data_IF_812738377116
#
_entry.id   IF_812738377116
#
_cell.length_a   1.000
_cell.length_b   1.000
_cell.length_c   1.000
_cell.angle_alpha   90.00
_cell.angle_beta   90.00
_cell.angle_gamma   90.00
#
_symmetry.space_group_name_H-M   'P 1'
#
loop_
_entity.id
_entity.type
_entity.pdbx_description
1 polymer ?
#
# COMPACT_ATOMS: atom_id res chain seq x y z
N UNK A 1 4.87 -2.22 1.03
CA UNK A 1 4.63 -0.61 0.92
C UNK A 1 6.20 -0.24 1.74
N UNK A 2 5.66 0.11 3.59
CA UNK A 2 6.75 -0.05 4.32
C UNK A 2 7.82 -1.00 3.84
N UNK A 3 7.23 -2.44 3.84
CA UNK A 3 8.70 -3.20 4.07
C UNK A 3 9.36 -2.92 2.37
N UNK A 4 8.83 -2.53 1.53
CA UNK A 4 9.26 -2.13 0.17
C UNK A 4 9.99 -1.46 0.13
N UNK A 5 10.20 -0.28 1.22
CA UNK A 5 10.93 0.65 1.51
C UNK A 5 11.87 0.48 2.62
N UNK A 6 12.35 -0.82 3.16
CA UNK A 6 12.79 -1.17 3.87
C UNK A 6 12.27 -1.26 5.23
N UNK A 7 11.13 -0.63 5.73
CA UNK A 7 10.69 -0.23 6.81
C UNK A 7 9.92 -1.45 7.53
N UNK A 8 10.23 -2.30 8.38
CA UNK A 8 10.10 -2.91 9.24
C UNK A 8 8.69 -2.76 9.86
N UNK A 9 7.31 -3.64 9.35
CA UNK A 9 6.10 -3.13 10.58
C UNK A 9 5.41 -4.74 10.30
N UNK A 10 4.70 -5.08 11.94
CA UNK A 10 3.56 -6.01 12.03
C UNK A 10 2.32 -5.41 11.66
N UNK A 11 1.83 -7.09 11.36
CA UNK A 11 -0.01 -5.91 11.21
C UNK A 11 -0.16 -6.91 12.32
N UNK A 12 -1.56 -6.18 12.59
CA UNK A 12 -1.81 -6.60 13.96
C UNK A 12 -3.95 -6.77 13.55
N UNK A 13 -4.24 -7.47 14.25
CA UNK A 13 -5.74 -7.60 14.28
C UNK A 13 -6.77 -7.64 12.76
N UNK A 14 -5.76 -7.96 11.97
CA UNK A 14 -6.03 -8.32 10.86
C UNK A 14 -7.30 -9.20 10.48
N UNK A 15 -8.13 -10.18 10.99
CA UNK A 15 -8.97 -11.08 11.61
C UNK A 15 -10.21 -10.72 12.21
N UNK A 16 -9.77 -9.98 13.11
CA UNK A 16 -10.91 -9.19 14.06
C UNK A 16 -12.32 -9.03 13.83
N UNK A 17 -12.38 -8.13 12.43
CA UNK A 17 -13.44 -7.83 11.79
C UNK A 17 -14.37 -8.56 11.74
N UNK A 18 -14.05 -9.48 11.79
CA UNK A 18 -15.43 -10.84 12.16
C UNK A 18 -16.21 -10.58 13.39
N UNK A 19 -15.42 -10.48 14.27
CA UNK A 19 -16.10 -10.02 15.40
C UNK A 19 -17.18 -8.96 16.32
N UNK A 20 -17.57 -8.12 14.71
CA UNK A 20 -18.02 -6.70 14.62
C UNK A 20 -19.07 -6.73 15.40
N UNK A 21 -19.11 -6.39 16.85
CA UNK A 21 -20.45 -6.65 17.63
C UNK A 21 -20.27 -6.90 19.16
N UNK A 22 -19.47 -7.48 19.66
CA UNK A 22 -18.89 -7.89 20.99
C UNK A 22 -17.33 -7.18 21.49
N UNK A 23 -16.59 -6.43 20.18
CA UNK A 23 -15.14 -5.71 20.77
C UNK A 23 -15.25 -4.52 20.26
N UNK A 24 -14.94 -3.91 21.46
CA UNK A 24 -14.54 -1.93 20.64
C UNK A 24 -13.73 -2.13 19.13
N UNK A 25 -14.54 -1.57 18.63
CA UNK A 25 -13.66 -0.88 17.09
C UNK A 25 -12.34 -0.61 17.30
N UNK A 26 -11.73 0.40 18.09
CA UNK A 26 -10.56 0.76 18.07
C UNK A 26 -9.27 -1.00 18.27
N UNK A 27 -9.82 -1.90 19.33
CA UNK A 27 -9.25 -3.08 19.72
C UNK A 27 -9.26 -4.01 18.40
N UNK A 28 -10.59 -4.18 17.14
CA UNK A 28 -10.71 -4.87 16.69
C UNK A 28 -10.36 -4.39 14.98
N UNK A 29 -9.82 -2.98 14.74
CA UNK A 29 -9.57 -2.13 13.65
C UNK A 29 -8.37 -3.06 13.52
N UNK A 30 -7.39 -3.29 11.88
CA UNK A 30 -6.08 -3.49 11.97
C UNK A 30 -5.12 -1.76 11.76
N UNK A 31 -4.21 -2.66 12.52
CA UNK A 31 -3.08 -2.28 13.03
C UNK A 31 -1.51 -2.48 12.57
N UNK A 32 -1.19 -0.96 12.19
CA UNK A 32 0.40 -1.29 11.52
C UNK A 32 1.68 -1.01 12.80
N UNK A 33 1.91 -1.79 13.35
CA UNK A 33 2.96 -1.57 14.26
C UNK A 33 4.82 -1.43 14.20
N UNK A 34 5.44 -0.27 13.87
CA UNK A 34 6.26 -0.22 13.34
C UNK A 34 7.72 -0.89 14.52
N UNK A 35 8.46 -1.71 13.94
CA UNK A 35 9.58 -2.79 14.77
C UNK A 35 10.54 -1.62 15.45
N UNK A 36 10.46 -0.39 14.60
CA UNK A 36 11.19 0.48 14.92
C UNK A 36 10.77 1.62 14.88
N UNK A 37 10.50 2.63 16.53
CA UNK A 37 9.75 3.76 16.53
C UNK A 37 10.86 4.74 16.01
N UNK A 38 11.99 4.39 15.65
CA UNK A 38 12.76 5.99 15.50
C UNK A 38 12.56 6.24 14.06
N UNK A 39 11.87 5.08 13.45
CA UNK A 39 11.64 5.43 12.19
C UNK A 39 10.03 5.98 11.62
N UNK A 40 9.43 6.35 12.84
CA UNK A 40 7.79 6.62 12.50
C UNK A 40 7.85 7.84 11.34
N UNK A 41 8.87 8.80 11.36
CA UNK A 41 8.91 10.02 10.36
C UNK A 41 8.67 9.69 9.29
N UNK A 42 9.88 8.55 8.80
CA UNK A 42 10.28 7.83 7.60
C UNK A 42 8.89 7.35 6.76
N UNK A 43 8.01 6.11 7.94
CA UNK A 43 6.90 5.41 7.76
C UNK A 43 6.16 6.22 7.30
N UNK A 44 5.56 7.76 8.02
CA UNK A 44 4.76 8.79 7.71
C UNK A 44 5.00 8.73 6.38
N UNK A 45 6.08 9.43 5.97
CA UNK A 45 6.39 9.94 4.22
C UNK A 45 6.10 8.93 3.38
N UNK A 46 6.67 7.97 3.79
CA UNK A 46 6.38 6.75 2.80
C UNK A 46 4.92 6.91 2.70
N UNK A 47 4.17 6.03 3.76
CA UNK A 47 2.84 6.49 3.35
C UNK A 47 2.13 7.68 2.74
N UNK A 48 2.24 8.64 3.33
CA UNK A 48 1.89 9.97 2.53
C UNK A 48 1.91 10.16 0.51
N UNK A 49 3.53 9.70 0.61
CA UNK A 49 3.41 9.46 -0.68
C UNK A 49 2.67 8.58 -1.65
N UNK A 50 2.40 7.40 -1.33
CA UNK A 50 1.83 6.48 -2.16
C UNK A 50 0.66 6.32 -1.63
N UNK A 51 -0.59 7.86 -0.71
CA UNK A 51 -1.81 7.73 -0.62
C UNK A 51 -1.94 9.30 -1.55
N UNK A 52 -1.12 9.94 -1.83
CA UNK A 52 -1.02 11.00 -2.96
C UNK A 52 0.33 10.70 -3.62
N UNK A 53 -0.11 9.74 -4.68
CA UNK A 53 0.47 9.54 -5.84
C UNK A 53 1.05 10.82 -7.12
N UNK A 54 2.37 10.98 -7.12
CA UNK A 54 2.65 12.23 -8.12
C UNK A 54 1.86 12.06 -9.76
N UNK A 55 0.96 12.84 -9.97
CA UNK A 55 0.53 12.86 -11.49
C UNK A 55 1.78 12.78 -12.28
N UNK A 56 1.43 12.39 -13.62
CA UNK A 56 2.15 11.80 -14.26
C UNK A 56 1.33 11.16 -15.40
N UNK A 57 2.26 11.04 -17.00
CA UNK A 57 1.43 10.60 -18.21
C UNK A 57 1.04 8.98 -17.58
N UNK A 58 -0.51 8.92 -18.23
CA UNK A 58 -1.01 7.37 -18.66
C UNK A 58 0.34 6.90 -19.51
N UNK A 59 -0.35 5.90 -19.40
CA UNK A 59 0.51 4.52 -20.12
C UNK A 59 -0.33 3.78 -20.59
N UNK A 60 0.08 2.92 -21.65
CA UNK A 60 -0.66 1.67 -22.29
C UNK A 60 0.52 0.17 -22.19
N UNK A 61 -0.12 -0.87 -22.19
CA UNK A 61 0.37 -1.92 -21.31
C UNK A 61 1.04 -2.12 -22.80
N UNK A 62 2.34 -2.64 -23.42
CA UNK A 62 2.88 -3.19 -24.73
C UNK A 62 2.48 -4.71 -24.33
N UNK A 63 2.27 -5.25 -23.80
CA UNK A 63 1.51 -6.96 -23.46
C UNK A 63 0.29 -6.71 -24.16
N UNK A 64 -0.72 -6.32 -23.42
CA UNK A 64 -2.08 -6.62 -23.81
C UNK A 64 -3.24 -5.39 -23.84
N UNK A 65 -2.36 -4.26 -24.14
CA UNK A 65 -3.25 -2.78 -24.89
C UNK A 65 -3.99 -2.25 -23.53
N UNK A 66 -4.26 -2.66 -22.40
CA UNK A 66 -4.65 -2.37 -21.45
C UNK A 66 -4.14 -1.03 -20.86
N UNK A 67 -5.04 0.76 -20.78
CA UNK A 67 -4.91 1.40 -20.82
C UNK A 67 -4.36 1.80 -18.78
N UNK A 68 -3.56 2.42 -18.54
CA UNK A 68 -3.07 2.66 -17.17
C UNK A 68 -3.04 4.07 -16.42
N UNK A 69 -3.35 4.93 -15.66
CA UNK A 69 -3.15 5.83 -15.00
C UNK A 69 -1.44 6.03 -14.54
N UNK A 70 -1.07 6.70 -14.29
CA UNK A 70 0.94 7.18 -13.82
C UNK A 70 1.11 5.98 -12.69
N UNK A 71 0.69 5.97 -11.63
CA UNK A 71 0.64 5.41 -10.43
C UNK A 71 0.97 3.91 -10.14
N UNK A 72 -0.11 3.21 -11.53
CA UNK A 72 0.37 1.83 -11.72
C UNK A 72 1.89 1.60 -12.46
N UNK A 73 2.71 0.66 -11.66
CA UNK A 73 4.05 0.23 -11.66
C UNK A 73 4.09 -0.88 -12.96
N UNK A 74 3.00 -1.65 -12.97
CA UNK A 74 2.32 -3.08 -13.52
C UNK A 74 1.06 -2.77 -14.23
N UNK A 75 0.63 -3.82 -15.18
CA UNK A 75 -0.83 -4.11 -15.83
C UNK A 75 -1.37 -4.62 -14.49
N UNK A 76 -2.86 -4.33 -14.56
CA UNK A 76 -3.65 -5.31 -13.61
C UNK A 76 -4.19 -6.44 -13.78
N UNK A 77 -4.12 -6.27 -15.67
CA UNK A 77 -4.74 -7.48 -16.47
C UNK A 77 -3.71 -8.44 -16.41
N UNK A 78 -2.61 -8.52 -17.06
CA UNK A 78 -1.53 -9.41 -17.79
C UNK A 78 -0.33 -9.23 -16.32
N UNK A 79 -0.32 -8.24 -15.51
CA UNK A 79 0.90 -8.13 -14.72
C UNK A 79 2.31 -7.98 -15.25
N UNK A 80 2.22 -7.63 -16.35
CA UNK A 80 3.72 -7.04 -17.27
C UNK A 80 3.91 -5.46 -16.96
N UNK A 81 4.65 -5.44 -16.09
CA UNK A 81 6.01 -4.47 -15.83
C UNK A 81 5.70 -3.11 -16.45
N UNK A 82 5.73 -2.24 -16.36
CA UNK A 82 5.41 -0.21 -16.86
C UNK A 82 6.69 -0.83 -17.84
N UNK A 83 6.91 -0.56 -19.09
CA UNK A 83 8.21 -0.33 -19.78
C UNK A 83 8.13 1.15 -19.76
N UNK A 84 9.51 1.84 -20.02
CA UNK A 84 9.74 3.27 -20.38
C UNK A 84 9.17 3.83 -21.97
#
# INVERSE_FOLDING_TARGET
MLEAAGIRADLRNTWLAGAMGDIPFRESAPQVWLIDDERETEAWEVLRAAANPAPGPRWVCLSCGEWHEAQFGSCWQCGAPRQP
#
